data_IF_765097199878
#
_entry.id   IF_765097199878
#
_cell.length_a   1.000
_cell.length_b   1.000
_cell.length_c   1.000
_cell.angle_alpha   90.00
_cell.angle_beta   90.00
_cell.angle_gamma   90.00
#
_symmetry.space_group_name_H-M   'P 1'
#
loop_
_entity.id
_entity.type
_entity.pdbx_description
1 polymer ?
#
# COMPACT_ATOMS: atom_id res chain seq x y z
N UNK A 1 18.97 7.52 7.09
CA UNK A 1 19.32 7.35 5.55
C UNK A 1 18.01 6.76 4.99
N UNK A 2 17.92 6.77 3.85
CA UNK A 2 16.55 6.73 2.47
C UNK A 2 16.97 5.57 1.74
N UNK A 3 16.15 5.12 1.56
CA UNK A 3 16.18 4.18 0.62
C UNK A 3 14.89 4.58 -0.91
N UNK A 4 15.39 4.23 -2.38
CA UNK A 4 14.28 4.35 -3.35
C UNK A 4 13.09 3.25 -2.83
N UNK A 5 12.02 4.32 -3.18
CA UNK A 5 10.82 3.89 -3.11
C UNK A 5 11.04 2.37 -4.20
N UNK A 6 10.26 1.19 -2.79
CA UNK A 6 10.14 0.45 -3.71
C UNK A 6 11.35 -0.65 -3.81
N UNK A 7 12.74 -0.25 -3.89
CA UNK A 7 13.55 -0.79 -4.25
C UNK A 7 14.15 -2.17 -3.43
N UNK A 8 14.41 -3.51 -3.46
CA UNK A 8 15.07 -4.38 -2.68
C UNK A 8 15.29 -3.55 -1.48
N UNK A 9 16.09 -2.80 -0.83
CA UNK A 9 16.78 -1.93 0.29
C UNK A 9 15.29 -1.76 1.00
N UNK A 10 14.03 -0.86 0.29
CA UNK A 10 13.20 -0.20 0.71
C UNK A 10 12.77 -1.46 1.44
N UNK A 11 12.11 -2.50 0.98
CA UNK A 11 11.57 -3.51 0.86
C UNK A 11 12.10 -4.12 2.55
N UNK A 12 13.49 -4.59 2.34
CA UNK A 12 13.62 -4.87 3.53
C UNK A 12 13.89 -3.82 5.44
N UNK A 13 13.85 -3.18 4.74
CA UNK A 13 13.55 -1.94 5.58
C UNK A 13 11.78 -1.71 6.44
N UNK A 14 11.12 -1.83 5.58
CA UNK A 14 9.88 -1.91 6.01
C UNK A 14 9.67 -3.16 6.83
N UNK A 15 10.26 -4.65 6.01
CA UNK A 15 9.95 -5.43 6.85
C UNK A 15 10.36 -5.40 8.09
N UNK A 16 11.66 -4.76 8.34
CA UNK A 16 12.26 -4.72 10.05
C UNK A 16 11.25 -3.63 10.79
N UNK A 17 10.80 -2.60 9.73
CA UNK A 17 10.29 -1.96 10.95
C UNK A 17 8.19 -2.20 10.85
N UNK A 18 8.11 -3.30 10.63
CA UNK A 18 6.85 -3.63 10.92
C UNK A 18 7.72 -4.93 11.71
N UNK A 19 8.43 -5.65 11.91
CA UNK A 19 8.77 -6.38 13.06
C UNK A 19 9.15 -5.60 14.02
N UNK A 20 9.59 -4.64 14.54
CA UNK A 20 9.89 -3.73 15.02
C UNK A 20 8.41 -3.10 15.85
N UNK A 21 7.94 -2.86 14.91
CA UNK A 21 6.32 -2.28 15.64
C UNK A 21 5.30 -3.21 16.42
N UNK A 22 5.83 -4.15 16.28
CA UNK A 22 4.69 -5.46 16.94
C UNK A 22 3.46 -5.44 16.86
N UNK A 23 2.47 -5.45 17.45
CA UNK A 23 0.57 -5.47 17.28
C UNK A 23 0.51 -3.96 16.83
N UNK A 24 -0.30 -3.93 15.39
CA UNK A 24 -0.04 -2.92 14.89
C UNK A 24 -1.77 -2.61 15.21
N UNK A 25 -2.37 -3.85 15.84
CA UNK A 25 -3.71 -3.29 16.11
C UNK A 25 -4.99 -3.16 14.58
N UNK A 26 -4.50 -3.70 14.02
CA UNK A 26 -4.93 -3.72 12.57
C UNK A 26 -6.53 -4.07 12.62
N UNK A 27 -7.32 -3.09 11.89
CA UNK A 27 -8.80 -3.30 11.82
C UNK A 27 -9.35 -4.18 11.14
N UNK A 28 -10.19 -5.23 11.52
CA UNK A 28 -10.93 -6.20 10.87
C UNK A 28 -11.35 -6.27 9.79
N UNK A 29 -11.43 -5.08 9.18
CA UNK A 29 -12.17 -4.54 7.43
C UNK A 29 -10.85 -4.94 6.65
N UNK A 30 -9.80 -4.19 7.22
CA UNK A 30 -8.04 -3.91 6.36
C UNK A 30 -7.90 -5.25 6.49
N UNK A 31 -8.31 -6.67 7.69
CA UNK A 31 -7.54 -7.69 7.30
C UNK A 31 -8.42 -8.58 6.35
N UNK A 32 -9.47 -8.15 6.40
CA UNK A 32 -9.91 -8.95 5.32
C UNK A 32 -9.44 -8.74 3.98
N UNK A 33 -8.70 -7.61 3.70
CA UNK A 33 -8.27 -6.93 2.21
C UNK A 33 -7.12 -7.64 1.45
N UNK A 34 -7.22 -8.22 0.14
CA UNK A 34 -6.02 -9.29 0.01
C UNK A 34 -6.20 -8.28 -1.68
N UNK A 35 -4.95 -7.72 -1.98
CA UNK A 35 -4.53 -6.76 -3.44
C UNK A 35 -3.43 -7.23 -3.96
N UNK A 36 -3.31 -7.48 -5.49
CA UNK A 36 -1.84 -7.69 -5.68
C UNK A 36 -1.94 -5.78 -6.94
N UNK A 37 -0.86 -5.38 -6.30
CA UNK A 37 -0.42 -3.82 -6.90
C UNK A 37 0.26 -3.85 -7.45
N UNK A 38 0.17 -3.06 -8.94
CA UNK A 38 0.96 -2.66 -9.69
C UNK A 38 1.38 -1.50 -10.00
N UNK A 39 2.42 -1.42 -9.67
CA UNK A 39 3.30 0.34 -9.71
C UNK A 39 3.32 0.17 -10.73
N UNK A 40 3.06 1.42 -11.65
CA UNK A 40 3.86 1.70 -13.13
C UNK A 40 5.15 2.74 -13.07
N UNK A 41 6.07 2.63 -13.10
CA UNK A 41 7.30 3.17 -13.42
C UNK A 41 8.01 3.64 -14.90
N UNK A 42 8.78 4.23 -15.40
CA UNK A 42 9.21 4.72 -16.39
C UNK A 42 10.61 3.64 -16.49
N UNK A 43 11.04 3.09 -15.35
CA UNK A 43 11.79 2.18 -14.97
C UNK A 43 11.48 0.33 -15.41
N UNK A 44 10.38 0.59 -15.28
CA UNK A 44 9.41 -1.05 -15.26
C UNK A 44 8.73 -0.98 -14.12
N UNK A 45 7.70 -1.56 -14.03
CA UNK A 45 6.41 -1.82 -13.10
C UNK A 45 7.01 -2.57 -11.83
N UNK A 46 6.61 -2.14 -10.94
CA UNK A 46 6.72 -2.57 -9.55
C UNK A 46 5.71 -3.74 -8.85
N UNK A 47 5.70 -5.00 -8.75
CA UNK A 47 4.74 -5.72 -7.79
C UNK A 47 4.91 -5.75 -6.66
N UNK A 48 3.56 -5.40 -6.20
CA UNK A 48 3.35 -5.28 -4.41
C UNK A 48 2.47 -6.14 -4.23
N UNK A 49 2.10 -6.81 -3.37
CA UNK A 49 1.12 -7.22 -2.12
C UNK A 49 0.94 -6.58 -1.08
N UNK A 50 -0.73 -6.66 -1.14
CA UNK A 50 -0.95 -5.30 0.19
C UNK A 50 -1.96 -6.39 1.20
N UNK A 51 -1.63 -6.48 1.82
CA UNK A 51 -2.51 -6.93 3.23
C UNK A 51 -2.92 -6.37 4.32
N UNK A 52 -3.21 -6.30 5.12
CA UNK A 52 -3.44 -6.11 6.54
C UNK A 52 -3.09 -4.29 6.35
N UNK A 53 -3.27 -3.66 5.30
CA UNK A 53 -2.82 -2.41 5.61
C UNK A 53 -1.06 -2.33 5.37
N UNK A 54 -0.43 -3.90 4.92
CA UNK A 54 1.31 -3.62 5.01
C UNK A 54 1.36 -4.04 3.61
N UNK A 55 2.72 -3.85 3.25
CA UNK A 55 3.33 -3.84 1.82
C UNK A 55 4.49 -5.18 1.96
N UNK A 56 3.79 -5.99 1.03
CA UNK A 56 5.31 -7.45 1.07
C UNK A 56 5.47 -7.18 -0.83
N UNK A 57 6.56 -7.72 -0.82
CA UNK A 57 7.12 -7.31 -2.61
C UNK A 57 6.48 -9.07 -3.35
N UNK A 58 6.23 -8.16 -4.55
CA UNK A 58 5.97 -9.55 -5.53
C UNK A 58 4.03 -9.60 -5.17
N UNK A 59 3.48 -10.31 -6.45
CA UNK A 59 2.30 -10.89 -6.10
C UNK A 59 2.11 -12.06 -5.85
N UNK A 60 0.66 -12.43 -5.23
CA UNK A 60 0.20 -13.71 -4.90
C UNK A 60 -0.28 -13.97 -5.35
N UNK A 61 -0.59 -15.51 -6.09
CA UNK A 61 -1.68 -15.71 -6.93
C UNK A 61 -3.04 -16.33 -5.62
N UNK A 62 -3.86 -16.40 -6.35
CA UNK A 62 -5.03 -16.87 -6.03
C UNK A 62 -5.59 -15.46 -5.50
N UNK A 63 -4.65 -14.56 -5.50
CA UNK A 63 -5.72 -13.07 -4.79
C UNK A 63 -6.67 -12.67 -5.76
N UNK A 64 -8.08 -12.26 -5.86
CA UNK A 64 -9.37 -12.01 -6.72
C UNK A 64 -9.18 -10.78 -7.16
N UNK A 65 -8.48 -9.54 -6.43
CA UNK A 65 -8.33 -7.93 -6.46
C UNK A 65 -7.16 -7.30 -7.00
N UNK A 66 -7.11 -6.32 -8.32
CA UNK A 66 -5.68 -6.14 -8.40
C UNK A 66 -5.78 -4.85 -9.03
N UNK A 67 -4.82 -4.41 -8.15
CA UNK A 67 -4.45 -2.37 -8.71
C UNK A 67 -3.24 -2.09 -9.16
N UNK A 68 -3.45 -1.34 -9.98
CA UNK A 68 -3.06 -0.43 -11.16
C UNK A 68 -3.02 0.89 -11.27
N UNK A 69 -1.65 1.38 -10.56
CA UNK A 69 -1.34 2.88 -10.20
C UNK A 69 0.29 2.92 -10.95
N UNK A 70 0.34 4.90 -10.78
CA UNK A 70 1.63 5.01 -11.41
C UNK A 70 2.19 5.73 -9.93
N UNK A 71 3.71 5.13 -10.16
CA UNK A 71 4.29 5.56 -8.39
C UNK A 71 4.12 6.44 -7.73
N UNK A 72 3.92 8.14 -8.71
CA UNK A 72 3.86 9.53 -8.14
C UNK A 72 2.51 9.14 -7.00
N UNK A 73 1.44 8.51 -7.61
CA UNK A 73 -0.25 8.09 -6.59
C UNK A 73 0.17 7.37 -5.93
N UNK A 74 0.92 6.09 -6.26
CA UNK A 74 1.41 5.27 -5.17
C UNK A 74 1.77 5.88 -3.47
N UNK A 75 3.01 6.15 -4.15
CA UNK A 75 3.13 7.87 -2.72
C UNK A 75 2.26 8.44 -1.90
N UNK A 76 1.29 9.26 -2.67
CA UNK A 76 0.37 9.62 -1.85
C UNK A 76 -0.71 9.22 -1.55
N UNK A 77 -0.56 7.60 -1.94
CA UNK A 77 -1.87 6.80 -1.31
C UNK A 77 -1.19 6.24 0.31
N UNK A 78 -0.46 5.69 0.08
CA UNK A 78 0.74 4.89 0.70
C UNK A 78 1.38 5.76 1.92
N UNK A 79 2.16 6.49 1.57
CA UNK A 79 3.31 7.29 1.99
C UNK A 79 2.49 8.32 2.81
N UNK A 80 1.62 9.21 2.11
CA UNK A 80 1.22 10.14 2.95
C UNK A 80 -0.12 9.99 3.25
N UNK A 81 -0.38 8.77 3.04
CA UNK A 81 -2.38 8.42 3.71
C UNK A 81 -3.03 9.38 3.23
N UNK A 82 -3.36 9.82 2.04
CA UNK A 82 -3.75 10.34 1.24
C UNK A 82 -4.86 9.55 0.91
N UNK A 83 -6.26 9.17 1.36
CA UNK A 83 -7.42 8.57 0.73
C UNK A 83 -8.37 9.17 -0.12
N UNK A 84 -8.42 10.56 0.07
CA UNK A 84 -9.03 11.34 -1.17
C UNK A 84 -8.38 11.27 -2.17
N UNK A 85 -7.02 10.95 -2.06
CA UNK A 85 -5.99 11.32 -3.83
C UNK A 85 -6.57 9.98 -4.36
N UNK A 86 -6.90 8.19 -3.83
CA UNK A 86 -6.81 7.67 -3.93
C UNK A 86 -8.22 7.69 -5.17
N UNK A 87 -9.49 7.94 -4.08
CA UNK A 87 -11.25 7.79 -5.11
C UNK A 87 -10.62 8.63 -5.93
N UNK A 88 -10.18 10.02 -6.15
CA UNK A 88 -10.00 11.12 -6.94
C UNK A 88 -9.77 10.52 -8.27
N UNK A 89 -8.41 9.55 -7.77
CA UNK A 89 -7.61 8.61 -9.10
C UNK A 89 -9.11 7.52 -9.41
N UNK A 90 -8.80 6.86 -9.01
CA UNK A 90 -10.47 5.78 -9.74
C UNK A 90 -11.70 6.75 -10.50
N UNK A 91 -11.66 7.43 -9.69
CA UNK A 91 -13.07 7.92 -10.85
C UNK A 91 -12.60 8.98 -12.14
N UNK A 92 -10.95 8.72 -11.82
CA UNK A 92 -10.69 9.64 -13.14
C UNK A 92 -9.76 8.89 -13.83
N UNK A 93 -9.83 8.04 -13.77
CA UNK A 93 -8.15 6.51 -14.46
C UNK A 93 -7.64 6.85 -14.60
N UNK A 94 -6.90 7.30 -13.04
CA UNK A 94 -5.65 7.29 -13.39
C UNK A 94 -5.35 5.83 -12.30
N UNK A 95 -6.10 5.18 -11.75
CA UNK A 95 -5.82 4.29 -10.75
C UNK A 95 -7.24 3.21 -11.47
N UNK A 96 -6.53 1.88 -11.85
CA UNK A 96 -7.32 1.14 -12.40
C UNK A 96 -7.49 -0.42 -11.20
N UNK A 97 -8.98 -0.46 -11.26
CA UNK A 97 -8.80 -1.77 -9.86
C UNK A 97 -9.64 -2.67 -10.98
N UNK A 98 -9.08 -4.46 -10.83
CA UNK A 98 -10.31 -5.29 -11.13
C UNK A 98 -10.24 -6.23 -10.32
N UNK A 99 -11.68 -6.74 -9.95
CA UNK A 99 -12.00 -7.65 -9.10
C UNK A 99 -12.80 -7.26 -8.17
N UNK A 100 -12.96 -7.24 -6.56
CA UNK A 100 -14.01 -7.28 -5.58
C UNK A 100 -13.46 -5.88 -5.30
N UNK A 101 -14.13 -4.77 -5.78
CA UNK A 101 -14.64 -3.08 -5.58
C UNK A 101 -14.94 -3.06 -4.00
N UNK A 102 -15.45 -3.60 -3.71
CA UNK A 102 -16.36 -3.55 -2.24
C UNK A 102 -15.42 -3.39 -0.97
N UNK A 103 -13.86 -4.56 -1.10
CA UNK A 103 -12.99 -4.56 0.13
C UNK A 103 -12.38 -3.36 -0.17
N UNK A 104 -11.43 -2.54 -1.19
CA UNK A 104 -10.82 -1.56 -1.89
C UNK A 104 -11.74 -0.67 -0.77
N UNK A 105 -12.97 -0.46 -1.09
CA UNK A 105 -14.08 0.75 -0.54
C UNK A 105 -14.04 0.69 0.86
N UNK A 106 -13.95 -0.18 1.27
CA UNK A 106 -13.75 -0.74 3.13
C UNK A 106 -12.83 -0.59 3.56
N UNK A 107 -11.74 -0.99 2.71
CA UNK A 107 -10.06 0.25 3.59
C UNK A 107 -10.25 1.13 3.58
N UNK A 108 -10.75 1.86 2.44
CA UNK A 108 -10.56 3.23 2.51
C UNK A 108 -11.71 3.85 3.50
N UNK A 109 -12.48 3.34 3.62
CA UNK A 109 -13.13 4.42 5.21
C UNK A 109 -13.26 3.53 5.90
N UNK A 110 -11.99 2.69 6.52
CA UNK A 110 -11.70 2.50 7.61
C UNK A 110 -10.48 2.98 8.09
N UNK A 111 -10.51 3.84 9.54
CA UNK A 111 -9.76 4.27 10.06
C UNK A 111 -8.20 3.44 10.27
N UNK A 112 -7.11 3.80 10.10
CA UNK A 112 -5.83 2.79 10.56
C UNK A 112 -5.92 3.40 12.04
N UNK A 113 -5.21 2.46 12.50
CA UNK A 113 -5.58 2.62 14.13
C UNK A 113 -3.57 3.48 14.45
N UNK A 114 -3.98 3.87 15.26
CA UNK A 114 -2.23 4.22 15.63
C UNK A 114 -1.54 4.19 15.65
N UNK A 115 -1.13 2.88 15.69
CA UNK A 115 -0.18 2.20 15.38
C UNK A 115 0.53 2.33 13.92
N UNK A 116 -0.43 2.03 13.10
CA UNK A 116 -0.53 1.73 11.56
C UNK A 116 0.31 3.29 11.40
N UNK A 117 -0.94 4.10 11.60
CA UNK A 117 -0.33 5.68 10.84
C UNK A 117 1.04 5.82 11.82
N UNK A 118 1.73 5.69 12.73
CA UNK A 118 2.98 5.59 12.90
C UNK A 118 3.96 4.93 12.45
N UNK A 119 3.34 4.03 11.94
CA UNK A 119 4.46 2.85 10.96
C UNK A 119 4.65 3.96 9.45
N UNK A 120 3.47 4.12 9.37
CA UNK A 120 3.82 4.80 8.00
C UNK A 120 4.34 5.89 7.68
N UNK A 121 4.23 6.69 8.73
CA UNK A 121 5.63 7.56 8.88
C UNK A 121 6.88 7.50 9.03
N UNK A 122 7.16 6.01 9.31
CA UNK A 122 8.22 5.76 9.51
C UNK A 122 9.16 5.41 8.38
N UNK A 123 8.17 4.82 7.44
CA UNK A 123 8.17 4.47 6.31
C UNK A 123 8.56 5.19 5.62
N UNK A 124 7.67 6.32 5.27
CA UNK A 124 7.93 7.71 4.66
C UNK A 124 9.12 8.16 4.76
N UNK A 125 9.66 8.55 6.32
CA UNK A 125 10.82 9.26 6.66
C UNK A 125 12.17 7.70 5.79
N UNK A 126 11.77 6.95 6.13
CA UNK A 126 12.94 6.05 5.28
C UNK A 126 12.99 6.38 3.70
N UNK A 127 12.04 6.45 3.12
CA UNK A 127 11.76 6.83 1.41
C UNK A 127 12.40 7.74 0.75
N UNK A 128 12.79 7.29 -0.39
CA UNK A 128 13.32 9.08 -0.65
C UNK A 128 12.84 9.28 -2.12
#
# INVERSE_FOLDING_TARGET
>A
MRYPFLSAEWFAKVDELIAAAGDLRIPDAMKAVEVNVTVTRPTGNAEVFLKDGLFARGHRPGVATSLTLSETLARKIFLEADAAAGVMAFMTGEMTVEGDLTKLVAMQTTDPSAQQVALTKRIAEITE
#
